data_IF_886130762298
#
_entry.id   IF_886130762298
#
_cell.length_a   1.000
_cell.length_b   1.000
_cell.length_c   1.000
_cell.angle_alpha   90.00
_cell.angle_beta   90.00
_cell.angle_gamma   90.00
#
_symmetry.space_group_name_H-M   'P 1'
#
loop_
_entity.id
_entity.type
_entity.pdbx_description
1 polymer ?
#
# COMPACT_ATOMS: atom_id res chain seq x y z
N UNK A 1 6.50 16.08 -24.34
CA UNK A 1 5.37 15.08 -23.93
C UNK A 1 5.56 15.09 -22.78
N UNK A 2 4.40 15.49 -21.96
CA UNK A 2 4.34 15.60 -20.51
C UNK A 2 4.61 14.43 -19.73
N UNK A 3 5.65 14.73 -18.49
CA UNK A 3 6.15 14.33 -17.07
C UNK A 3 5.56 12.73 -16.99
N UNK A 4 6.38 12.48 -15.96
CA UNK A 4 6.73 12.36 -14.40
C UNK A 4 7.44 12.13 -14.37
N UNK A 5 8.33 13.06 -13.29
CA UNK A 5 9.14 13.03 -12.50
C UNK A 5 8.78 12.87 -11.17
N UNK A 6 8.93 12.46 -10.34
CA UNK A 6 9.48 12.41 -8.71
C UNK A 6 9.22 11.00 -8.25
N UNK A 7 11.00 11.12 -8.33
CA UNK A 7 10.97 10.41 -6.85
C UNK A 7 11.07 11.06 -5.59
N UNK A 8 10.54 11.74 -5.19
CA UNK A 8 9.81 12.31 -4.76
C UNK A 8 10.54 11.33 -3.07
N UNK A 9 11.49 12.60 -2.08
CA UNK A 9 12.46 12.71 -1.49
C UNK A 9 12.08 11.31 -0.42
N UNK A 10 12.68 10.09 -0.09
CA UNK A 10 12.18 8.72 0.78
C UNK A 10 12.36 9.45 2.44
N UNK A 11 11.74 10.51 2.41
CA UNK A 11 11.68 10.52 4.02
C UNK A 11 11.81 8.80 4.79
N UNK A 12 12.72 8.63 5.09
CA UNK A 12 12.91 7.43 5.74
C UNK A 12 11.86 7.50 7.02
N UNK A 13 10.84 7.07 7.10
CA UNK A 13 9.40 6.56 7.80
C UNK A 13 9.99 5.79 8.37
N UNK A 14 10.37 5.31 9.83
CA UNK A 14 10.94 4.19 10.31
C UNK A 14 9.47 3.27 10.51
N UNK A 15 9.16 2.46 9.36
CA UNK A 15 8.91 1.44 9.18
C UNK A 15 8.91 0.23 10.53
N UNK A 16 7.39 -0.34 11.27
CA UNK A 16 8.14 -1.48 11.94
C UNK A 16 8.01 -2.67 10.72
N UNK A 17 8.58 -3.30 11.26
CA UNK A 17 8.32 -4.60 10.36
C UNK A 17 7.72 -5.09 9.80
N UNK A 18 6.01 -5.27 10.80
CA UNK A 18 4.74 -5.27 9.72
C UNK A 18 4.71 -4.73 8.86
N UNK A 19 5.09 -3.66 8.83
CA UNK A 19 4.53 -2.04 7.76
C UNK A 19 5.67 -2.33 6.75
N UNK A 20 6.76 -2.73 6.77
CA UNK A 20 7.91 -2.82 5.80
C UNK A 20 7.50 -3.86 5.10
N UNK A 21 7.18 -4.98 5.48
CA UNK A 21 6.33 -6.37 4.76
C UNK A 21 5.34 -5.98 4.35
N UNK A 22 4.38 -5.38 4.32
CA UNK A 22 3.27 -4.75 3.78
C UNK A 22 3.74 -4.17 2.76
N UNK A 23 4.82 -3.11 2.41
CA UNK A 23 4.82 -2.44 1.47
C UNK A 23 5.77 -3.12 0.54
N UNK A 24 6.49 -4.52 1.38
CA UNK A 24 7.54 -5.16 0.66
C UNK A 24 6.66 -6.11 -0.57
N UNK A 25 5.49 -6.46 -0.25
CA UNK A 25 4.56 -7.71 -0.14
C UNK A 25 3.41 -6.61 -1.23
N UNK A 26 2.82 -5.02 -1.45
CA UNK A 26 2.60 -4.56 -2.58
C UNK A 26 3.09 -3.96 -3.91
N UNK A 27 4.98 -3.71 -3.24
CA UNK A 27 5.98 -3.62 -4.72
C UNK A 27 5.96 -5.05 -5.59
N UNK A 28 5.82 -6.25 -4.60
CA UNK A 28 6.05 -7.52 -5.37
C UNK A 28 4.83 -7.77 -5.83
N UNK A 29 4.04 -7.98 -5.21
CA UNK A 29 2.49 -7.78 -6.43
C UNK A 29 2.56 -6.62 -7.56
N UNK A 30 2.65 -6.34 -7.48
CA UNK A 30 2.58 -4.77 -8.85
C UNK A 30 3.11 -5.26 -10.04
N UNK A 31 4.70 -5.77 -9.14
CA UNK A 31 6.42 -6.56 -10.18
C UNK A 31 5.21 -7.74 -10.65
N UNK A 32 4.64 -8.93 -10.34
CA UNK A 32 4.21 -9.86 -10.52
C UNK A 32 3.08 -9.66 -11.65
N UNK A 33 2.18 -9.24 -11.16
CA UNK A 33 0.99 -8.79 -11.86
C UNK A 33 0.30 -7.70 -12.34
N UNK A 34 1.11 -6.70 -12.63
CA UNK A 34 0.87 -5.20 -13.12
C UNK A 34 -0.12 -4.47 -12.73
N UNK A 35 -0.21 -4.81 -11.19
CA UNK A 35 -1.82 -4.11 -10.73
C UNK A 35 -1.56 -3.75 -9.15
N UNK A 36 -1.83 -2.95 -8.40
CA UNK A 36 -2.07 -2.78 -6.77
C UNK A 36 -3.27 -4.41 -6.60
N UNK A 37 -2.62 -4.78 -5.43
CA UNK A 37 -3.44 -5.81 -4.64
C UNK A 37 -4.49 -5.25 -3.60
N UNK A 38 -5.55 -6.29 -3.71
CA UNK A 38 -6.84 -5.21 -2.97
C UNK A 38 -6.50 -5.81 -1.98
N UNK A 39 -7.20 -5.32 -0.62
CA UNK A 39 -6.61 -5.35 0.58
C UNK A 39 -6.85 -6.65 1.16
N UNK A 40 -7.24 -7.66 0.82
CA UNK A 40 -7.59 -9.13 1.30
C UNK A 40 -6.30 -9.84 0.28
N UNK A 41 -6.00 -9.97 -0.56
CA UNK A 41 -4.44 -10.42 -1.30
C UNK A 41 -3.48 -9.36 -0.72
N UNK A 42 -3.51 -8.13 -0.17
CA UNK A 42 -1.97 -7.71 0.67
C UNK A 42 -2.06 -8.26 1.97
N UNK A 43 -3.25 -8.35 2.70
CA UNK A 43 -3.47 -9.21 3.84
C UNK A 43 -2.64 -10.66 4.04
N UNK A 44 -3.20 -11.44 2.54
CA UNK A 44 -2.82 -13.14 2.57
C UNK A 44 -0.94 -12.72 1.94
N UNK A 45 -0.75 -12.34 1.28
CA UNK A 45 1.28 -11.52 1.13
C UNK A 45 1.33 -10.85 2.21
N UNK A 46 1.01 -10.60 3.03
CA UNK A 46 1.69 -9.71 3.84
C UNK A 46 1.86 -10.85 5.52
N UNK A 47 1.15 -12.14 4.85
CA UNK A 47 1.00 -12.82 6.07
C UNK A 47 0.51 -12.07 7.26
N UNK A 48 -0.65 -11.34 6.97
CA UNK A 48 -1.72 -10.71 8.45
C UNK A 48 -2.88 -11.72 8.05
N UNK A 49 -3.71 -11.54 9.52
CA UNK A 49 -4.83 -12.32 9.61
C UNK A 49 -5.68 -12.23 9.17
N UNK A 50 -5.98 -11.09 8.80
CA UNK A 50 -7.37 -10.40 7.96
C UNK A 50 -6.92 -9.12 7.11
N UNK A 51 -7.95 -8.75 6.23
CA UNK A 51 -8.25 -7.62 4.95
C UNK A 51 -7.83 -6.20 6.43
N UNK A 52 -8.44 -6.57 7.21
CA UNK A 52 -9.08 -5.03 8.02
C UNK A 52 -7.58 -4.87 8.57
N UNK A 53 -6.82 -5.72 9.38
CA UNK A 53 -5.68 -5.68 9.80
C UNK A 53 -4.82 -4.85 8.46
N UNK A 54 -4.81 -5.60 7.44
CA UNK A 54 -3.91 -4.55 6.02
C UNK A 54 -4.64 -3.59 6.33
N UNK A 55 -6.09 -3.00 6.03
CA UNK A 55 -6.49 -1.79 6.01
C UNK A 55 -5.99 -0.71 6.91
N UNK A 56 -6.03 -1.67 8.53
CA UNK A 56 -5.41 -0.59 9.47
C UNK A 56 -3.61 -0.30 9.44
N UNK A 57 -2.92 -0.71 8.78
CA UNK A 57 -1.69 -0.84 8.79
C UNK A 57 -1.50 0.24 7.74
N UNK A 58 -2.26 0.32 6.69
CA UNK A 58 -2.18 0.86 5.78
C UNK A 58 -2.63 2.24 5.63
N UNK A 59 -3.38 2.89 6.98
CA UNK A 59 -4.09 3.46 7.27
C UNK A 59 -3.37 4.30 8.26
N UNK A 60 -2.44 3.51 8.90
CA UNK A 60 -1.82 4.15 9.90
C UNK A 60 -0.31 4.42 9.25
N UNK A 61 -0.10 3.98 8.47
CA UNK A 61 1.10 4.37 7.59
C UNK A 61 0.49 5.74 6.69
N UNK A 62 0.22 5.65 5.92
CA UNK A 62 -0.89 7.15 5.37
C UNK A 62 -0.87 8.21 6.23
N UNK A 63 -1.49 8.13 7.67
CA UNK A 63 -1.08 9.41 8.53
C UNK A 63 0.53 9.59 8.56
N UNK A 64 1.42 8.94 8.14
CA UNK A 64 3.02 9.26 8.31
C UNK A 64 3.27 9.35 7.06
N UNK A 65 2.42 9.48 5.85
CA UNK A 65 2.98 10.27 4.98
C UNK A 65 3.13 9.05 3.81
N UNK A 66 3.61 7.82 4.27
CA UNK A 66 3.62 6.43 3.59
C UNK A 66 2.43 5.84 2.72
N UNK A 67 2.43 6.05 1.93
CA UNK A 67 1.23 5.52 0.87
C UNK A 67 1.67 3.86 0.54
N UNK A 68 0.60 2.67 0.34
CA UNK A 68 0.29 1.92 -0.34
C UNK A 68 -0.68 1.69 -0.99
N UNK A 69 -0.29 1.73 -2.49
CA UNK A 69 -1.99 1.19 -3.16
C UNK A 69 -2.83 0.36 -3.05
N UNK A 70 -3.99 0.07 -3.66
CA UNK A 70 -4.55 -1.19 -3.23
C UNK A 70 -5.65 -0.99 -4.53
N UNK A 71 -6.24 -1.98 -4.69
CA UNK A 71 -7.37 -2.26 -5.76
C UNK A 71 -8.71 -2.08 -4.94
N UNK A 72 -9.44 -1.59 -5.51
CA UNK A 72 -11.20 -1.28 -5.35
C UNK A 72 -11.81 -0.27 -5.62
N UNK A 73 -13.24 -0.37 -5.47
CA UNK A 73 -13.91 1.03 -5.66
C UNK A 73 -13.83 2.27 -5.30
N UNK A 74 -13.30 3.08 -6.08
CA UNK A 74 -13.14 4.60 -5.65
C UNK A 74 -13.39 5.12 -4.56
N UNK A 75 -14.16 5.51 -3.83
CA UNK A 75 -15.18 6.02 -2.99
C UNK A 75 -14.63 7.06 -1.43
N UNK A 76 -15.33 7.49 -1.43
CA UNK A 76 -14.67 8.30 0.42
C UNK A 76 -14.79 7.46 1.21
N UNK A 77 -14.88 5.95 1.33
CA UNK A 77 -14.75 5.08 2.09
C UNK A 77 -13.48 4.09 2.12
N UNK A 78 -12.86 4.35 0.85
CA UNK A 78 -11.85 3.36 0.54
C UNK A 78 -10.80 4.33 0.12
N UNK A 79 -10.02 5.09 1.14
CA UNK A 79 -8.79 6.12 0.65
C UNK A 79 -7.70 5.75 0.09
N UNK A 80 -7.64 4.62 0.07
CA UNK A 80 -6.31 3.80 -0.34
C UNK A 80 -6.54 2.98 -1.91
N UNK A 81 -7.92 3.76 -2.26
CA UNK A 81 -8.73 2.82 -3.44
C UNK A 81 -7.95 3.72 -4.39
N UNK A 82 -7.42 3.48 -5.66
CA UNK A 82 -7.24 3.97 -7.16
C UNK A 82 -6.37 5.23 -6.85
N UNK A 83 -5.45 5.69 -7.29
CA UNK A 83 -4.13 6.68 -7.80
C UNK A 83 -3.72 6.46 -8.87
#
# INVERSE_FOLDING_TARGET
MLSRNSHARKAVVSLTERQARIVRSAREWVAEYGEAPSLRELAEAAGLSSPLSAHYQVQRMRERGVVVETRGRRSERCPNCGY
#
